data_IF_191298064643
#
_entry.id   IF_191298064643
#
_cell.length_a   1.000
_cell.length_b   1.000
_cell.length_c   1.000
_cell.angle_alpha   90.00
_cell.angle_beta   90.00
_cell.angle_gamma   90.00
#
_symmetry.space_group_name_H-M   'P 1'
#
loop_
_entity.id
_entity.type
_entity.pdbx_description
1 polymer ?
#
# COMPACT_ATOMS: atom_id res chain seq x y z
N UNK A 1 -40.78 -22.29 -20.72
CA UNK A 1 -39.34 -23.07 -20.00
C UNK A 1 -38.15 -22.58 -20.64
N UNK A 2 -38.12 -20.98 -21.53
CA UNK A 2 -36.81 -20.85 -21.30
C UNK A 2 -36.15 -19.61 -21.47
N UNK A 3 -37.25 -18.60 -20.34
CA UNK A 3 -36.45 -17.32 -20.10
C UNK A 3 -35.56 -17.19 -18.92
N UNK A 4 -35.01 -18.06 -18.24
CA UNK A 4 -34.45 -18.55 -17.09
C UNK A 4 -33.00 -18.75 -18.13
N UNK A 5 -33.04 -19.58 -19.00
CA UNK A 5 -31.58 -19.90 -19.47
C UNK A 5 -30.98 -18.78 -20.53
N UNK A 6 -31.98 -18.13 -20.81
CA UNK A 6 -31.27 -16.81 -21.85
C UNK A 6 -30.81 -15.92 -20.86
N UNK A 7 -31.10 -15.58 -20.08
CA UNK A 7 -30.81 -14.37 -19.13
C UNK A 7 -29.75 -15.66 -18.29
N UNK A 8 -29.81 -16.17 -18.17
CA UNK A 8 -28.34 -16.63 -17.59
C UNK A 8 -27.00 -16.75 -18.24
N UNK A 9 -27.07 -16.67 -19.48
CA UNK A 9 -26.13 -17.01 -20.64
C UNK A 9 -25.53 -15.30 -20.56
N UNK A 10 -26.42 -14.23 -20.85
CA UNK A 10 -26.18 -13.29 -20.94
C UNK A 10 -25.32 -12.50 -19.92
N UNK A 11 -26.18 -12.41 -18.50
CA UNK A 11 -25.73 -12.37 -17.02
C UNK A 11 -24.31 -13.14 -16.86
N UNK A 12 -23.73 -13.92 -17.53
CA UNK A 12 -22.36 -15.08 -17.51
C UNK A 12 -21.49 -13.95 -18.69
N UNK A 13 -21.95 -13.96 -19.44
CA UNK A 13 -21.26 -13.42 -20.91
C UNK A 13 -20.62 -11.97 -20.26
N UNK A 14 -21.61 -11.04 -19.55
CA UNK A 14 -21.28 -9.76 -19.14
C UNK A 14 -20.42 -9.69 -17.72
N UNK A 15 -20.12 -10.79 -17.13
CA UNK A 15 -19.52 -11.45 -16.23
C UNK A 15 -17.95 -11.61 -16.40
N UNK A 16 -17.78 -12.69 -17.34
CA UNK A 16 -16.60 -12.56 -17.93
C UNK A 16 -15.84 -11.71 -18.33
N UNK A 17 -16.17 -10.83 -19.32
CA UNK A 17 -16.06 -9.31 -19.77
C UNK A 17 -15.51 -8.57 -18.85
N UNK A 18 -16.33 -8.42 -17.72
CA UNK A 18 -16.27 -7.04 -16.46
C UNK A 18 -14.93 -8.20 -15.96
N UNK A 19 -14.74 -9.56 -15.75
CA UNK A 19 -13.65 -10.06 -15.30
C UNK A 19 -12.10 -9.46 -16.05
N UNK A 20 -12.51 -10.04 -17.39
CA UNK A 20 -11.33 -9.84 -18.39
C UNK A 20 -10.75 -8.10 -18.13
N UNK A 21 -12.06 -7.32 -18.25
CA UNK A 21 -11.50 -5.65 -18.06
C UNK A 21 -10.95 -5.42 -17.13
N UNK A 22 -11.31 -6.10 -15.78
CA UNK A 22 -10.85 -5.76 -14.42
C UNK A 22 -9.49 -6.25 -13.85
N UNK A 23 -9.19 -7.84 -14.91
CA UNK A 23 -7.72 -8.35 -14.64
C UNK A 23 -6.73 -7.38 -15.71
N UNK A 24 -7.03 -6.82 -17.38
CA UNK A 24 -6.53 -5.83 -17.39
C UNK A 24 -6.02 -4.73 -17.19
N UNK A 25 -6.99 -3.87 -15.97
CA UNK A 25 -6.87 -2.97 -15.03
C UNK A 25 -5.55 -3.04 -13.91
N UNK A 26 -4.97 -3.97 -13.93
CA UNK A 26 -4.72 -4.61 -12.79
C UNK A 26 -3.16 -4.04 -12.89
N UNK A 27 -2.24 -4.50 -13.72
CA UNK A 27 -1.29 -4.50 -14.28
C UNK A 27 -1.01 -2.79 -14.34
N UNK A 28 -2.10 -1.92 -14.85
CA UNK A 28 -1.91 -0.53 -15.26
C UNK A 28 -1.79 0.07 -13.81
N UNK A 29 -2.79 -0.13 -12.71
CA UNK A 29 -2.60 0.34 -11.55
C UNK A 29 -1.60 0.59 -10.99
N UNK A 30 -0.56 -1.30 -10.91
CA UNK A 30 0.12 -1.17 -10.34
C UNK A 30 1.56 -0.47 -10.94
N UNK A 31 1.28 -0.06 -12.27
CA UNK A 31 2.66 0.97 -13.15
C UNK A 31 2.58 2.33 -12.77
N UNK A 32 1.12 3.14 -12.70
CA UNK A 32 1.06 3.75 -12.38
C UNK A 32 1.07 4.34 -10.69
N UNK A 33 1.24 3.20 -9.72
CA UNK A 33 1.46 3.17 -8.43
C UNK A 33 2.96 3.17 -8.09
N UNK A 34 3.71 2.06 -8.75
CA UNK A 34 4.99 1.80 -8.76
C UNK A 34 5.93 3.53 -9.65
N UNK A 35 5.70 3.54 -11.10
CA UNK A 35 6.82 4.64 -11.26
C UNK A 35 6.20 6.10 -11.02
N UNK A 36 4.94 5.96 -10.67
CA UNK A 36 4.61 7.69 -10.40
C UNK A 36 3.85 7.88 -8.83
N UNK A 37 3.87 7.17 -8.52
CA UNK A 37 3.40 7.44 -6.87
C UNK A 37 1.91 7.77 -7.37
N UNK A 38 0.91 6.96 -7.93
CA UNK A 38 -0.23 8.03 -8.08
C UNK A 38 -1.51 6.56 -7.70
N UNK A 39 -1.66 6.76 -6.45
CA UNK A 39 -2.88 6.18 -5.83
C UNK A 39 -4.51 6.19 -6.64
N UNK A 40 -4.64 5.42 -7.91
CA UNK A 40 -5.95 4.80 -8.53
C UNK A 40 -7.32 4.74 -7.63
N UNK A 41 -8.33 5.55 -7.41
CA UNK A 41 -9.28 5.20 -6.70
C UNK A 41 -10.75 5.27 -7.72
N UNK A 42 -11.73 4.84 -7.13
CA UNK A 42 -13.01 4.47 -7.20
C UNK A 42 -13.86 4.83 -6.34
N UNK A 43 -14.37 7.02 -6.08
CA UNK A 43 -14.86 6.90 -5.21
C UNK A 43 -13.82 7.05 -3.79
N UNK A 44 -12.87 7.04 -3.80
CA UNK A 44 -12.26 7.48 -2.74
C UNK A 44 -11.99 5.74 -2.22
N UNK A 45 -12.42 4.53 -3.07
CA UNK A 45 -11.83 3.54 -2.94
C UNK A 45 -10.47 3.04 -3.52
N UNK A 46 -9.38 2.38 -3.14
CA UNK A 46 -8.00 2.48 -3.45
C UNK A 46 -8.56 1.50 -4.02
N UNK A 47 -7.64 1.30 -5.36
CA UNK A 47 -7.64 -0.15 -6.27
C UNK A 47 -6.11 -0.50 -6.52
N UNK A 48 -5.19 -0.07 -5.97
CA UNK A 48 -3.79 -0.52 -5.30
C UNK A 48 -4.08 -2.06 -4.88
N UNK A 49 -3.27 -3.20 -5.06
CA UNK A 49 -2.99 -4.20 -4.30
C UNK A 49 -4.57 -5.06 -4.48
N UNK A 50 -5.83 -4.98 -4.92
CA UNK A 50 -7.13 -5.56 -5.21
C UNK A 50 -7.08 -6.13 -6.06
N UNK A 51 -8.11 -7.15 -5.60
CA UNK A 51 -8.46 -8.46 -6.94
C UNK A 51 -9.25 -7.93 -7.72
N UNK A 52 -9.32 -8.54 -9.10
CA UNK A 52 -10.29 -8.19 -10.36
C UNK A 52 -11.71 -8.26 -9.07
N UNK A 53 -11.87 -9.05 -8.37
CA UNK A 53 -13.24 -9.04 -7.60
C UNK A 53 -13.61 -8.24 -7.21
N UNK A 54 -12.40 -7.73 -6.12
CA UNK A 54 -12.64 -6.11 -5.53
C UNK A 54 -12.37 -4.85 -6.23
N UNK A 55 -12.16 -5.36 -7.47
CA UNK A 55 -12.34 -3.65 -8.82
C UNK A 55 -13.46 -3.71 -8.98
N UNK A 56 -14.27 -4.82 -9.22
CA UNK A 56 -15.71 -4.81 -9.99
C UNK A 56 -16.97 -4.60 -8.94
N UNK A 57 -16.16 -4.93 -7.36
CA UNK A 57 -17.13 -4.77 -6.04
C UNK A 57 -16.90 -3.01 -5.77
N UNK A 58 -16.03 -2.33 -6.37
CA UNK A 58 -14.88 -1.24 -5.99
C UNK A 58 -16.70 -0.22 -7.30
N UNK A 59 -16.63 -0.95 -8.69
CA UNK A 59 -17.45 -0.10 -9.24
C UNK A 59 -18.66 -0.05 -9.23
N UNK A 60 -19.20 -1.44 -8.61
CA UNK A 60 -20.52 -1.70 -8.18
C UNK A 60 -21.10 -0.62 -7.00
N UNK A 61 -19.55 -0.39 -6.33
CA UNK A 61 -20.33 0.66 -4.95
C UNK A 61 -20.42 1.87 -5.43
N UNK A 62 -19.37 2.63 -6.51
CA UNK A 62 -19.74 3.50 -7.17
C UNK A 62 -21.20 4.05 -8.00
N UNK A 63 -21.79 2.64 -8.40
CA UNK A 63 -23.31 3.65 -8.45
C UNK A 63 -23.96 4.00 -7.89
N UNK A 64 -23.73 3.56 -6.43
CA UNK A 64 -24.55 4.50 -5.40
C UNK A 64 -24.07 6.08 -5.22
N UNK A 65 -22.94 6.53 -5.89
CA UNK A 65 -22.76 7.67 -5.79
C UNK A 65 -23.15 8.22 -7.36
N UNK A 66 -22.51 8.07 -8.18
CA UNK A 66 -22.67 8.32 -9.79
C UNK A 66 -24.56 8.52 -9.91
N UNK A 67 -25.13 7.31 -9.44
CA UNK A 67 -26.44 7.38 -9.34
C UNK A 67 -26.78 6.63 -10.62
N UNK A 68 -25.81 6.08 -11.41
CA UNK A 68 -25.73 5.11 -12.62
C UNK A 68 -24.78 4.49 -12.63
N UNK A 69 -24.60 3.51 -13.59
CA UNK A 69 -23.79 2.55 -13.82
C UNK A 69 -22.40 2.67 -13.98
N UNK A 70 -21.47 2.34 -13.22
CA UNK A 70 -20.16 2.77 -13.60
C UNK A 70 -19.56 1.17 -14.15
N UNK A 71 -18.91 1.14 -15.35
CA UNK A 71 -18.21 -0.41 -15.66
C UNK A 71 -16.97 -0.27 -15.80
N UNK A 72 -16.62 -1.23 -15.92
CA UNK A 72 -14.51 -1.58 -16.03
C UNK A 72 -14.44 -0.57 -17.35
N UNK A 73 -15.14 -0.82 -18.19
CA UNK A 73 -15.07 -0.44 -19.91
C UNK A 73 -14.93 1.03 -19.95
N UNK A 74 -16.02 1.77 -18.90
CA UNK A 74 -15.67 3.40 -19.00
C UNK A 74 -14.31 3.70 -18.48
N UNK A 75 -13.87 2.97 -17.53
CA UNK A 75 -13.00 3.39 -16.50
C UNK A 75 -11.12 2.86 -17.14
N UNK A 76 -11.35 1.84 -17.77
CA UNK A 76 -9.65 1.12 -18.44
C UNK A 76 -9.43 2.03 -19.08
N UNK A 77 -10.68 3.03 -20.24
CA UNK A 77 -9.42 3.69 -20.88
C UNK A 77 -8.73 4.79 -20.63
N UNK A 78 -9.68 5.04 -19.63
CA UNK A 78 -8.82 6.29 -18.65
C UNK A 78 -7.59 5.79 -17.83
N UNK A 79 -7.58 5.14 -17.60
CA UNK A 79 -6.34 4.20 -16.71
C UNK A 79 -5.32 4.26 -17.44
N UNK A 80 -5.16 3.53 -19.12
CA UNK A 80 -4.19 3.60 -19.92
C UNK A 80 -3.85 4.91 -20.45
N UNK A 81 -4.47 5.65 -20.68
CA UNK A 81 -3.77 6.84 -20.86
C UNK A 81 -3.24 7.32 -19.52
N UNK A 82 -3.96 7.34 -18.52
CA UNK A 82 -3.18 8.02 -17.35
C UNK A 82 -1.91 7.06 -17.36
N UNK A 83 -1.59 5.38 -17.68
CA UNK A 83 -0.25 5.27 -17.45
C UNK A 83 0.84 5.54 -18.56
N UNK A 84 -0.02 5.90 -20.02
CA UNK A 84 1.29 6.71 -20.72
C UNK A 84 1.81 8.28 -20.40
N UNK A 85 0.90 8.98 -19.12
CA UNK A 85 1.02 10.44 -18.78
C UNK A 85 2.70 10.64 -17.83
N UNK A 86 3.08 11.00 -17.76
CA UNK A 86 4.12 11.48 -16.85
C UNK A 86 3.43 12.40 -15.41
N UNK A 87 2.92 11.64 -14.55
CA UNK A 87 2.36 12.05 -13.48
C UNK A 87 2.90 12.39 -12.34
N UNK A 88 3.09 12.88 -11.57
CA UNK A 88 3.50 13.28 -9.98
C UNK A 88 2.53 12.03 -9.01
N UNK A 89 2.91 12.13 -8.24
CA UNK A 89 2.59 11.67 -7.04
C UNK A 89 1.45 12.55 -6.75
N UNK A 90 0.05 11.25 -6.73
CA UNK A 90 -1.41 12.05 -6.56
C UNK A 90 -2.17 11.15 -6.04
N UNK A 91 -3.31 11.14 -5.57
CA UNK A 91 -4.83 10.43 -5.64
C UNK A 91 -5.47 10.54 -6.71
N UNK A 92 -5.62 9.76 -7.85
CA UNK A 92 -6.50 9.90 -9.15
C UNK A 92 -7.95 9.24 -9.05
N UNK A 93 -8.91 9.69 -9.24
CA UNK A 93 -10.13 8.81 -9.25
C UNK A 93 -10.99 8.81 -10.03
N UNK A 94 -11.04 7.74 -10.86
CA UNK A 94 -11.09 6.94 -12.24
C UNK A 94 -12.67 7.59 -11.98
N UNK A 95 -13.34 7.32 -10.89
CA UNK A 95 -14.78 7.69 -10.77
C UNK A 95 -15.47 8.83 -11.32
N UNK A 96 -14.70 9.59 -10.89
CA UNK A 96 -15.11 11.34 -10.91
C UNK A 96 -14.40 11.88 -12.54
N UNK A 97 -13.25 11.32 -12.53
CA UNK A 97 -12.73 11.49 -14.15
C UNK A 97 -13.52 11.27 -15.32
N UNK A 98 -14.31 9.69 -14.86
CA UNK A 98 -15.54 9.47 -16.34
C UNK A 98 -16.40 10.32 -15.45
N UNK A 99 -17.03 10.72 -15.14
CA UNK A 99 -18.33 11.39 -14.68
C UNK A 99 -18.11 13.49 -15.39
N UNK A 100 -16.62 13.25 -15.10
CA UNK A 100 -16.08 15.17 -15.69
C UNK A 100 -15.82 14.75 -17.18
N UNK A 101 -15.59 13.77 -17.94
CA UNK A 101 -15.60 13.82 -19.08
C UNK A 101 -17.09 13.73 -19.93
N UNK A 102 -17.92 13.19 -19.26
CA UNK A 102 -18.85 13.16 -19.40
C UNK A 102 -19.25 14.44 -19.61
N UNK A 103 -19.33 15.44 -18.59
CA UNK A 103 -20.11 16.54 -18.93
C UNK A 103 -19.20 17.54 -19.24
N UNK A 104 -18.24 17.31 -19.79
CA UNK A 104 -17.17 18.16 -20.80
C UNK A 104 -17.47 18.00 -22.29
N UNK A 105 -16.80 19.26 -22.87
CA UNK A 105 -17.24 19.40 -24.41
C UNK A 105 -16.36 18.63 -25.13
N UNK A 106 -14.68 18.35 -24.59
CA UNK A 106 -13.69 17.72 -24.74
C UNK A 106 -14.02 16.63 -25.33
N UNK A 107 -13.59 16.32 -26.74
CA UNK A 107 -13.88 15.03 -27.66
C UNK A 107 -12.58 14.44 -27.06
N UNK A 108 -11.57 14.67 -27.08
CA UNK A 108 -10.17 14.07 -26.94
C UNK A 108 -10.08 13.99 -25.30
N UNK A 109 -9.79 12.68 -25.11
CA UNK A 109 -9.82 12.09 -23.87
C UNK A 109 -8.34 12.65 -22.71
N UNK A 110 -7.43 12.49 -23.77
CA UNK A 110 -6.06 13.11 -23.88
C UNK A 110 -6.01 14.29 -23.52
N UNK A 111 -6.57 15.30 -23.92
CA UNK A 111 -6.84 16.78 -23.83
C UNK A 111 -7.50 16.38 -22.43
N UNK A 112 -8.83 16.33 -22.34
CA UNK A 112 -9.33 16.35 -21.28
C UNK A 112 -8.93 16.08 -20.03
N UNK A 113 -7.92 14.76 -19.45
CA UNK A 113 -6.94 15.06 -18.78
C UNK A 113 -6.09 15.36 -18.30
N UNK A 114 -5.47 15.87 -19.08
CA UNK A 114 -4.00 16.81 -19.17
C UNK A 114 -4.49 17.95 -18.47
N UNK A 115 -6.01 18.41 -18.83
CA UNK A 115 -6.54 19.67 -18.21
C UNK A 115 -6.47 19.55 -16.70
N UNK A 116 -7.76 18.11 -16.36
CA UNK A 116 -7.62 17.98 -14.96
C UNK A 116 -6.84 17.29 -13.93
N UNK A 117 -5.59 17.61 -14.48
CA UNK A 117 -4.48 16.87 -14.20
C UNK A 117 -3.26 18.03 -13.69
N UNK A 118 -3.48 19.04 -14.32
CA UNK A 118 -2.54 20.14 -14.78
C UNK A 118 -1.20 19.86 -13.99
N UNK A 119 -2.46 20.37 -12.62
CA UNK A 119 -1.08 20.35 -11.23
C UNK A 119 -0.25 19.25 -10.91
N UNK A 120 -0.47 17.76 -11.73
CA UNK A 120 0.28 16.72 -11.46
C UNK A 120 1.21 16.32 -12.84
N UNK A 121 1.13 16.88 -14.18
CA UNK A 121 1.22 16.26 -15.12
C UNK A 121 2.74 17.00 -15.33
N UNK A 122 3.89 16.23 -15.32
CA UNK A 122 5.13 16.72 -15.87
C UNK A 122 5.88 17.12 -14.40
N UNK A 123 4.93 16.89 -12.74
CA UNK A 123 5.71 17.44 -11.94
C UNK A 123 6.95 16.73 -11.28
N UNK A 124 6.95 15.23 -12.06
CA UNK A 124 7.52 13.96 -11.37
C UNK A 124 7.34 13.47 -10.25
N UNK A 125 8.56 12.68 -9.84
CA UNK A 125 7.99 11.81 -8.72
C UNK A 125 9.02 11.68 -7.60
N UNK A 126 9.11 12.94 -6.79
CA UNK A 126 10.06 12.20 -5.59
C UNK A 126 9.28 10.56 -5.13
N UNK A 127 10.63 9.72 -5.44
CA UNK A 127 10.22 8.33 -4.77
C UNK A 127 10.64 8.60 -3.01
N UNK A 128 10.85 9.57 -2.46
CA UNK A 128 11.78 9.44 -1.21
C UNK A 128 10.72 8.65 -0.41
N UNK A 129 11.08 7.56 -0.18
CA UNK A 129 10.71 6.87 0.84
C UNK A 129 11.37 7.10 2.78
N UNK A 130 10.02 7.26 3.24
CA UNK A 130 10.09 7.35 4.16
C UNK A 130 10.83 6.07 5.18
N UNK A 131 11.65 5.97 5.92
CA UNK A 131 12.22 4.97 6.87
C UNK A 131 11.37 4.79 8.30
N UNK A 132 10.51 3.81 8.57
CA UNK A 132 10.12 3.65 9.83
C UNK A 132 10.67 2.65 10.75
N UNK A 133 10.82 2.93 12.12
CA UNK A 133 11.76 2.06 12.74
C UNK A 133 10.41 1.35 14.04
N UNK A 134 9.96 -0.14 14.51
CA UNK A 134 9.25 -0.24 15.36
C UNK A 134 9.62 -0.60 16.66
N UNK A 135 9.86 0.28 17.92
CA UNK A 135 10.11 -0.35 19.15
C UNK A 135 9.03 -1.07 19.75
N UNK A 136 9.68 -2.17 20.14
CA UNK A 136 9.04 -2.94 20.74
C UNK A 136 8.21 -4.33 19.35
N UNK A 137 8.42 -5.26 19.43
CA UNK A 137 7.81 -6.77 18.87
C UNK A 137 7.01 -7.28 19.75
N UNK A 138 5.81 -6.66 20.62
CA UNK A 138 4.63 -7.43 20.78
C UNK A 138 3.87 -7.78 19.95
N UNK A 139 2.24 -7.55 20.04
CA UNK A 139 0.98 -8.04 19.21
C UNK A 139 1.23 -6.94 18.34
N UNK A 140 1.00 -5.39 18.82
CA UNK A 140 0.74 -4.27 18.04
C UNK A 140 1.75 -4.45 17.22
N UNK A 141 3.26 -4.55 17.86
CA UNK A 141 4.49 -3.95 16.93
C UNK A 141 4.25 -5.46 15.58
N UNK A 142 3.69 -6.76 16.02
CA UNK A 142 3.83 -8.20 15.09
C UNK A 142 2.78 -7.22 13.79
N UNK A 143 1.35 -6.49 14.60
CA UNK A 143 0.72 -6.04 13.37
C UNK A 143 0.88 -5.00 12.58
N UNK A 144 1.72 -3.53 13.34
CA UNK A 144 2.48 -2.53 12.95
C UNK A 144 3.22 -3.36 11.59
N UNK A 145 3.73 -4.32 11.97
CA UNK A 145 5.08 -4.80 11.00
C UNK A 145 3.93 -5.04 9.77
N UNK A 146 3.31 -6.24 9.87
CA UNK A 146 2.54 -6.22 8.86
C UNK A 146 1.89 -5.60 7.96
N UNK A 147 1.42 -4.58 8.51
CA UNK A 147 0.40 -3.30 7.71
C UNK A 147 1.89 -2.73 6.86
N UNK A 148 2.51 -2.28 7.77
CA UNK A 148 4.29 -1.39 6.87
C UNK A 148 4.54 -2.14 5.49
N UNK A 149 4.73 -3.47 5.90
CA UNK A 149 5.05 -4.69 4.77
C UNK A 149 4.35 -4.49 3.67
N UNK A 150 3.28 -4.68 3.95
CA UNK A 150 1.32 -4.87 3.31
C UNK A 150 1.33 -3.16 2.54
N UNK A 151 1.61 -2.61 3.02
CA UNK A 151 1.58 -0.75 2.68
C UNK A 151 2.61 -0.48 1.81
N UNK A 152 4.15 -1.01 2.36
CA UNK A 152 5.27 -0.12 1.43
C UNK A 152 4.90 -1.48 -0.16
N UNK A 153 4.54 -2.49 -0.18
CA UNK A 153 4.30 -3.20 -1.81
C UNK A 153 2.98 -2.34 -1.80
N UNK A 154 2.09 -2.01 -1.44
CA UNK A 154 1.13 -1.54 -2.48
C UNK A 154 1.05 -0.01 -2.88
N UNK A 155 2.19 0.96 -1.46
CA UNK A 155 1.47 2.29 -1.86
C UNK A 155 2.78 3.09 -2.00
N UNK A 156 3.70 2.24 -1.29
CA UNK A 156 5.21 2.99 -0.93
C UNK A 156 5.05 4.21 0.25
N UNK A 157 6.09 4.97 -0.01
CA UNK A 157 6.05 6.21 0.35
C UNK A 157 6.62 6.41 2.44
N UNK A 158 6.55 4.84 2.65
CA UNK A 158 6.64 4.22 4.29
C UNK A 158 7.71 3.07 3.90
N UNK A 159 8.53 2.65 4.62
CA UNK A 159 9.20 1.78 4.50
C UNK A 159 10.03 0.65 6.08
N UNK A 160 9.28 -0.33 6.39
CA UNK A 160 9.81 -0.90 7.79
C UNK A 160 11.37 -1.23 7.55
N UNK A 161 11.92 -0.31 8.04
CA UNK A 161 13.47 -0.72 8.31
C UNK A 161 14.39 -1.53 9.13
N UNK A 162 13.38 -1.30 10.58
CA UNK A 162 13.91 -1.69 12.07
C UNK A 162 12.82 -1.91 12.86
N UNK A 163 13.38 -2.89 13.47
CA UNK A 163 12.45 -3.52 14.36
C UNK A 163 13.52 -3.48 15.95
N UNK A 164 13.36 -2.68 17.13
CA UNK A 164 14.14 -2.96 17.99
C UNK A 164 13.33 -3.40 19.29
N UNK A 165 13.94 -4.70 19.81
CA UNK A 165 13.44 -5.42 20.97
C UNK A 165 14.68 -5.65 22.02
N UNK A 166 14.17 -6.11 22.94
CA UNK A 166 15.63 -6.82 23.88
C UNK A 166 15.10 -8.35 23.49
N UNK A 167 16.49 -8.94 23.39
CA UNK A 167 17.01 -10.54 23.30
C UNK A 167 16.86 -11.07 24.48
N UNK A 168 15.78 -12.31 24.31
CA UNK A 168 15.72 -13.44 24.86
C UNK A 168 16.31 -14.61 24.89
N UNK A 169 17.69 -14.92 24.30
CA UNK A 169 18.20 -15.98 24.08
C UNK A 169 18.75 -16.20 22.56
N UNK A 170 19.08 -17.42 22.45
CA UNK A 170 19.46 -17.79 21.38
C UNK A 170 18.38 -18.46 20.60
N UNK A 171 18.39 -18.10 19.55
CA UNK A 171 16.93 -18.83 18.39
C UNK A 171 15.69 -17.29 18.64
N UNK A 172 16.32 -16.43 19.43
CA UNK A 172 14.88 -15.48 19.54
C UNK A 172 14.60 -14.92 18.19
N UNK A 173 15.29 -14.50 16.93
CA UNK A 173 14.68 -13.90 15.84
C UNK A 173 13.68 -15.26 15.25
N UNK A 174 14.53 -16.28 15.12
CA UNK A 174 13.60 -17.49 14.49
C UNK A 174 12.13 -17.48 15.24
N UNK A 175 11.88 -17.46 16.71
CA UNK A 175 10.83 -17.30 16.90
C UNK A 175 10.02 -15.82 16.57
N UNK A 176 10.98 -14.75 17.02
CA UNK A 176 10.07 -13.45 16.52
C UNK A 176 9.61 -13.83 14.60
N UNK A 177 10.12 -14.69 13.47
CA UNK A 177 9.62 -14.40 12.79
C UNK A 177 8.49 -15.72 12.49
N UNK A 178 8.65 -16.53 13.07
CA UNK A 178 7.71 -17.80 13.63
C UNK A 178 6.06 -16.85 13.72
N UNK A 179 6.39 -15.99 15.00
CA UNK A 179 5.28 -15.46 15.34
C UNK A 179 4.72 -14.26 14.44
N UNK A 180 5.61 -13.36 13.53
CA UNK A 180 5.23 -12.77 12.88
C UNK A 180 4.38 -13.62 11.52
N UNK A 181 4.66 -15.21 10.84
CA UNK A 181 4.22 -15.68 10.50
C UNK A 181 2.67 -15.92 10.58
N UNK A 182 2.50 -16.38 11.89
CA UNK A 182 1.59 -16.88 12.44
C UNK A 182 0.83 -16.04 13.56
N UNK A 183 -0.39 -15.40 13.42
CA UNK A 183 -1.27 -14.36 14.70
C UNK A 183 -2.33 -15.07 15.09
N UNK A 184 -2.61 -15.67 16.02
CA UNK A 184 -3.73 -16.14 16.80
C UNK A 184 -5.32 -16.06 16.16
N UNK A 185 -5.00 -14.26 16.33
CA UNK A 185 -6.20 -13.52 16.23
C UNK A 185 -6.17 -12.99 14.48
N UNK A 186 -5.20 -12.84 14.03
CA UNK A 186 -4.99 -12.14 12.41
C UNK A 186 -4.44 -13.11 11.73
N UNK A 187 -4.62 -13.91 11.33
CA UNK A 187 -4.24 -15.24 10.97
C UNK A 187 -2.61 -15.25 10.46
N UNK A 188 -2.62 -15.83 9.23
CA UNK A 188 -1.31 -16.30 8.35
C UNK A 188 -0.70 -14.83 8.18
N UNK A 189 0.28 -14.69 7.73
CA UNK A 189 0.88 -13.83 7.21
C UNK A 189 0.99 -13.64 5.89
N UNK A 190 0.03 -13.05 5.07
CA UNK A 190 0.09 -13.01 3.37
C UNK A 190 1.22 -12.68 2.95
N UNK A 191 2.13 -13.65 2.32
CA UNK A 191 3.21 -13.59 1.87
C UNK A 191 4.06 -14.58 2.42
N UNK A 192 5.68 -13.95 2.05
CA UNK A 192 6.76 -14.98 2.55
C UNK A 192 7.47 -14.21 3.34
N UNK A 193 8.23 -14.97 4.37
CA UNK A 193 9.19 -14.61 5.84
C UNK A 193 10.40 -15.32 5.68
N UNK A 194 11.40 -15.01 5.75
CA UNK A 194 12.42 -15.54 5.59
C UNK A 194 13.65 -14.73 7.08
N UNK A 195 14.74 -15.24 6.75
CA UNK A 195 15.26 -15.07 8.28
C UNK A 195 16.72 -15.42 7.81
N UNK A 196 17.43 -13.93 7.76
CA UNK A 196 19.34 -14.08 8.20
C UNK A 196 19.51 -14.27 9.68
N UNK A 197 20.28 -15.16 10.31
CA UNK A 197 20.04 -15.34 11.55
C UNK A 197 21.70 -14.37 11.84
N UNK A 198 22.88 -14.69 10.84
CA UNK A 198 24.19 -14.16 11.14
C UNK A 198 24.00 -12.45 11.35
N UNK A 199 23.34 -11.80 10.13
CA UNK A 199 23.54 -10.34 9.86
C UNK A 199 21.64 -10.00 11.08
N UNK A 200 21.38 -11.00 11.40
CA UNK A 200 19.98 -10.60 12.16
C UNK A 200 18.98 -9.87 10.98
N UNK A 201 18.58 -10.27 10.30
CA UNK A 201 17.38 -9.89 9.49
C UNK A 201 16.11 -10.61 9.20
N UNK A 202 15.23 -10.09 9.20
CA UNK A 202 14.11 -10.81 9.01
C UNK A 202 13.47 -10.02 7.75
N UNK A 203 13.13 -11.42 6.26
CA UNK A 203 12.72 -10.19 5.29
C UNK A 203 11.34 -10.71 5.01
N UNK A 204 10.24 -9.91 4.97
CA UNK A 204 9.36 -10.76 4.56
C UNK A 204 8.39 -9.85 3.24
N UNK A 205 8.21 -10.55 2.30
CA UNK A 205 7.64 -9.90 1.17
C UNK A 205 8.56 -8.77 0.39
N UNK A 206 9.94 -9.58 0.45
CA UNK A 206 11.26 -8.51 0.24
C UNK A 206 12.17 -7.32 0.92
N UNK A 207 11.02 -7.19 1.52
CA UNK A 207 11.33 -6.06 2.82
C UNK A 207 12.46 -6.34 3.69
N UNK A 208 13.47 -5.55 3.47
CA UNK A 208 14.85 -6.17 4.54
C UNK A 208 14.79 -5.26 6.36
N UNK A 209 14.09 -6.10 7.20
CA UNK A 209 13.75 -5.76 8.35
C UNK A 209 15.13 -6.19 9.03
N UNK A 210 15.75 -5.21 9.61
CA UNK A 210 17.01 -5.08 10.58
C UNK A 210 15.97 -5.15 11.98
N UNK A 211 16.45 -6.62 12.52
CA UNK A 211 16.22 -6.75 14.40
C UNK A 211 17.11 -6.08 14.74
N UNK A 212 16.91 -5.39 15.68
CA UNK A 212 18.27 -4.08 16.66
C UNK A 212 17.71 -4.80 18.02
N UNK A 213 18.96 -4.91 18.23
CA UNK A 213 18.77 -5.83 20.31
C UNK A 213 19.48 -4.92 20.99
N UNK A 214 18.44 -3.93 21.86
CA UNK A 214 19.07 -2.72 22.66
C UNK A 214 18.05 -2.80 23.74
N UNK A 215 18.47 -2.27 25.14
CA UNK A 215 17.69 -2.09 26.54
C UNK A 215 17.16 -0.42 26.57
N UNK A 216 18.25 0.61 26.17
CA UNK A 216 17.80 1.59 26.36
C UNK A 216 18.01 2.51 25.20
N UNK A 217 16.84 3.24 24.74
CA UNK A 217 16.59 4.00 23.05
C UNK A 217 17.24 4.39 23.07
N UNK A 218 17.87 4.84 24.08
CA UNK A 218 18.89 6.63 23.79
C UNK A 218 20.78 6.25 23.04
N UNK A 219 21.03 4.95 23.44
CA UNK A 219 22.48 4.32 23.00
C UNK A 219 22.18 3.55 21.66
N UNK A 220 20.89 3.42 20.66
CA UNK A 220 21.06 3.20 19.57
C UNK A 220 21.64 3.91 18.48
N UNK A 221 22.53 3.41 17.95
CA UNK A 221 22.70 4.52 16.31
C UNK A 221 22.11 3.74 15.23
N UNK A 222 20.98 4.07 14.57
CA UNK A 222 20.26 3.34 13.86
C UNK A 222 21.14 4.12 12.31
N UNK A 223 21.76 4.67 12.30
CA UNK A 223 22.56 4.65 10.95
C UNK A 223 23.47 4.14 10.59
N UNK A 224 24.00 3.76 12.07
CA UNK A 224 25.50 2.54 11.65
C UNK A 224 24.14 1.22 10.81
N UNK A 225 23.13 1.08 10.72
CA UNK A 225 22.02 0.06 10.40
C UNK A 225 21.58 0.84 8.50
N UNK A 226 22.13 1.87 8.04
CA UNK A 226 22.19 2.95 6.60
C UNK A 226 20.31 3.06 7.60
N UNK A 227 19.91 3.30 8.39
CA UNK A 227 18.58 4.08 8.76
C UNK A 227 19.13 5.70 9.34
N UNK A 228 18.26 6.24 8.41
CA UNK A 228 18.70 7.86 8.19
C UNK A 228 17.46 8.75 8.35
N UNK A 229 17.18 9.72 9.19
CA UNK A 229 15.75 10.45 9.41
C UNK A 229 14.54 9.85 9.45
N UNK A 230 14.24 8.34 10.10
CA UNK A 230 13.49 7.38 10.31
C UNK A 230 12.44 8.04 11.29
N UNK A 231 11.39 7.77 11.07
CA UNK A 231 10.00 7.76 12.43
C UNK A 231 10.24 6.51 12.78
N UNK A 232 9.99 7.03 14.02
CA UNK A 232 9.88 6.04 15.46
C UNK A 232 9.04 5.60 15.73
N UNK A 233 8.21 4.64 16.23
CA UNK A 233 6.65 4.20 16.92
C UNK A 233 6.68 2.85 17.66
N UNK A 234 6.87 3.49 18.90
CA UNK A 234 7.11 3.07 20.23
C UNK A 234 5.39 2.21 20.30
N UNK A 235 5.45 1.05 20.41
CA UNK A 235 4.50 0.54 20.87
C UNK A 235 4.65 -1.02 21.89
N UNK A 236 5.77 -0.30 22.81
CA UNK A 236 5.67 -1.13 24.03
C UNK A 236 5.23 -0.75 25.13
N UNK A 237 4.40 0.22 25.28
CA UNK A 237 3.49 0.81 26.57
C UNK A 237 4.42 1.06 27.63
N UNK A 238 6.06 0.98 27.78
CA UNK A 238 6.39 1.34 28.52
C UNK A 238 6.93 2.81 28.69
N UNK A 239 6.92 3.67 27.61
CA UNK A 239 7.35 5.20 27.47
C UNK A 239 5.63 5.73 27.47
N UNK A 240 4.99 6.28 27.75
CA UNK A 240 4.01 6.87 27.76
C UNK A 240 3.67 8.73 28.16
N UNK A 241 4.71 9.33 28.61
CA UNK A 241 4.97 10.46 28.47
C UNK A 241 5.76 11.04 27.76
N UNK A 242 5.69 12.06 27.51
CA UNK A 242 6.55 13.43 26.09
C UNK A 242 8.05 12.79 26.78
N UNK A 243 8.35 13.12 28.24
CA UNK A 243 9.18 13.15 28.77
C UNK A 243 10.35 11.82 28.51
N UNK A 244 9.65 10.39 28.65
CA UNK A 244 10.04 9.25 27.89
C UNK A 244 10.44 8.88 26.79
N UNK A 245 9.40 9.27 25.72
CA UNK A 245 9.18 8.92 24.23
C UNK A 245 10.29 9.62 23.78
N UNK A 246 10.36 11.40 24.23
CA UNK A 246 11.83 11.76 24.04
C UNK A 246 12.94 11.41 24.04
N UNK A 247 13.28 10.16 24.83
CA UNK A 247 14.48 9.49 24.67
C UNK A 247 14.81 9.25 23.71
N UNK A 248 13.86 8.49 22.79
CA UNK A 248 13.80 7.66 20.97
C UNK A 248 14.63 9.31 20.60
N UNK A 249 14.44 10.23 20.72
CA UNK A 249 14.94 11.40 19.77
C UNK A 249 16.57 11.50 19.96
N UNK A 250 16.73 11.46 21.34
CA UNK A 250 18.34 11.22 21.10
C UNK A 250 19.11 10.22 20.09
N UNK A 251 18.36 9.79 19.95
CA UNK A 251 19.29 8.25 19.48
C UNK A 251 19.70 8.65 18.05
N UNK A 252 20.81 8.80 17.09
CA UNK A 252 21.03 8.92 16.15
C UNK A 252 20.15 8.33 14.72
N UNK A 253 19.17 8.81 13.64
CA UNK A 253 18.81 8.36 12.80
C UNK A 253 17.47 8.16 12.95
N UNK A 254 16.69 8.67 14.14
CA UNK A 254 15.81 8.96 14.22
C UNK A 254 15.37 10.44 14.29
N UNK A 255 14.30 10.81 13.42
CA UNK A 255 13.85 12.17 13.26
C UNK A 255 12.30 12.34 13.96
N UNK A 256 11.33 11.67 14.48
CA UNK A 256 10.15 11.91 14.63
C UNK A 256 9.77 10.64 15.49
#
# INVERSE_FOLDING_TARGET
MNYVTANAHVGHDDWNERLELAQQMIPLIHQLHRNNNVVTTIFGRPLVGQTDIDIIKSHRYGRRIAQRHLSTAETLPILVELADMNLGAASVDLGRLVLGWEESNEENLRMYLEGELCEIVGAGVDLETTDVVLYGFGRIGRLLARLLVAREAAYGGVRLRGIVLRKKGDGDILKRASLLRRDSVHGAFNGTISVDEENEVIWANGTKIQMIYANDPSEIDYTSYGINNAILVDNTGAWRDREGLSQHLKAKGISR
#
